data_IF_274730127001
#
_entry.id   IF_274730127001
#
_cell.length_a   1.000
_cell.length_b   1.000
_cell.length_c   1.000
_cell.angle_alpha   90.00
_cell.angle_beta   90.00
_cell.angle_gamma   90.00
#
_symmetry.space_group_name_H-M   'P 1'
#
loop_
_entity.id
_entity.type
_entity.pdbx_description
1 polymer ?
#
# COMPACT_ATOMS: atom_id res chain seq x y z
N UNK A 1 8.13 -13.08 -23.98
CA UNK A 1 9.26 -11.66 -24.42
C UNK A 1 10.43 -12.39 -25.09
N UNK A 2 10.79 -12.48 -26.46
CA UNK A 2 11.90 -13.06 -27.08
C UNK A 2 12.89 -11.98 -26.76
N UNK A 3 14.30 -12.41 -27.27
CA UNK A 3 15.26 -11.57 -26.90
C UNK A 3 15.72 -10.66 -28.06
N UNK A 4 14.79 -10.61 -28.75
CA UNK A 4 15.33 -10.01 -30.25
C UNK A 4 14.10 -8.74 -30.01
N UNK A 5 13.04 -8.92 -29.75
CA UNK A 5 11.69 -8.34 -29.34
C UNK A 5 12.32 -7.40 -27.83
N UNK A 6 13.28 -7.92 -26.61
CA UNK A 6 13.30 -7.04 -25.78
C UNK A 6 14.56 -5.87 -26.54
N UNK A 7 15.23 -6.15 -27.68
CA UNK A 7 16.30 -5.45 -27.90
C UNK A 7 15.63 -4.10 -28.72
N UNK A 8 14.35 -4.59 -29.51
CA UNK A 8 13.83 -3.65 -30.78
C UNK A 8 12.89 -2.85 -29.57
N UNK A 9 12.54 -3.10 -28.45
CA UNK A 9 12.07 -2.34 -28.03
C UNK A 9 12.85 -1.23 -26.94
N UNK A 10 14.08 -1.80 -26.60
CA UNK A 10 14.91 -0.97 -26.17
C UNK A 10 15.26 0.26 -27.50
N UNK A 11 15.75 -0.01 -28.33
CA UNK A 11 16.31 1.08 -29.20
C UNK A 11 14.55 1.72 -29.80
N UNK A 12 13.48 1.33 -29.73
CA UNK A 12 12.43 2.33 -30.02
C UNK A 12 12.65 3.45 -28.66
N UNK A 13 12.56 2.72 -28.04
CA UNK A 13 12.27 3.39 -26.30
C UNK A 13 13.23 4.23 -26.39
N UNK A 14 14.78 4.19 -26.27
CA UNK A 14 15.84 5.22 -25.59
C UNK A 14 15.33 6.15 -27.08
N UNK A 15 15.29 6.19 -28.35
CA UNK A 15 15.22 7.02 -29.37
C UNK A 15 14.14 7.84 -29.18
N UNK A 16 12.73 7.04 -28.67
CA UNK A 16 11.67 7.97 -28.20
C UNK A 16 11.80 9.09 -27.10
N UNK A 17 12.91 8.40 -26.06
CA UNK A 17 12.89 9.24 -24.95
C UNK A 17 13.92 10.42 -25.62
N UNK A 18 15.00 10.00 -26.52
CA UNK A 18 16.08 11.38 -26.94
C UNK A 18 15.17 12.37 -27.56
N UNK A 19 14.74 11.68 -28.46
CA UNK A 19 13.85 12.83 -29.09
C UNK A 19 12.82 13.59 -28.27
N UNK A 20 12.10 13.08 -27.19
CA UNK A 20 11.56 14.00 -26.58
C UNK A 20 12.22 15.17 -25.90
N UNK A 21 13.57 14.53 -25.46
CA UNK A 21 14.37 15.84 -24.54
C UNK A 21 14.81 16.49 -25.73
N UNK A 22 14.90 16.87 -27.25
CA UNK A 22 15.19 17.59 -28.39
C UNK A 22 16.95 17.44 -28.80
N UNK A 23 17.45 16.30 -28.17
CA UNK A 23 18.61 16.02 -28.42
C UNK A 23 18.92 15.22 -29.76
N UNK A 24 20.23 15.66 -30.32
CA UNK A 24 21.18 14.72 -31.59
C UNK A 24 21.56 13.46 -30.96
N UNK A 25 21.56 12.79 -31.63
CA UNK A 25 21.98 11.56 -31.32
C UNK A 25 23.45 11.34 -30.59
N UNK A 26 24.09 12.76 -30.94
CA UNK A 26 25.96 13.20 -30.53
C UNK A 26 25.50 13.31 -29.06
N UNK A 27 24.48 14.38 -28.72
CA UNK A 27 24.27 15.02 -27.39
C UNK A 27 23.53 13.70 -26.67
N UNK A 28 22.85 12.96 -27.01
CA UNK A 28 22.56 12.03 -26.01
C UNK A 28 23.60 11.02 -25.82
N UNK A 29 24.44 10.74 -26.53
CA UNK A 29 25.25 9.72 -26.23
C UNK A 29 26.66 10.06 -25.40
N UNK A 30 26.84 11.42 -25.47
CA UNK A 30 27.56 12.12 -24.44
C UNK A 30 26.80 12.35 -23.18
N UNK A 31 25.60 12.68 -22.78
CA UNK A 31 25.01 12.53 -21.89
C UNK A 31 24.93 11.39 -21.07
N UNK A 32 24.87 10.57 -21.98
CA UNK A 32 25.16 8.95 -21.40
C UNK A 32 26.41 8.06 -21.10
N UNK A 33 27.73 9.25 -21.32
CA UNK A 33 28.84 9.12 -20.78
C UNK A 33 29.32 7.62 -22.24
N UNK A 34 28.78 7.83 -23.70
CA UNK A 34 29.16 6.91 -24.74
C UNK A 34 29.86 6.93 -25.69
N UNK A 35 30.45 6.43 -26.39
CA UNK A 35 31.00 6.90 -27.79
C UNK A 35 29.25 7.05 -28.80
N UNK A 36 29.16 8.40 -29.90
CA UNK A 36 28.22 8.09 -30.86
C UNK A 36 28.23 6.61 -31.94
N UNK A 37 29.60 6.02 -31.87
CA UNK A 37 29.06 4.38 -32.30
C UNK A 37 28.69 3.74 -31.84
N UNK A 38 28.75 3.50 -30.42
CA UNK A 38 27.87 2.93 -29.37
C UNK A 38 26.13 3.01 -29.27
N UNK A 39 26.16 3.94 -29.30
CA UNK A 39 24.81 4.93 -29.53
C UNK A 39 24.31 4.28 -30.40
N UNK A 40 24.50 4.82 -31.41
CA UNK A 40 24.04 4.11 -32.65
C UNK A 40 23.74 2.65 -32.92
N UNK A 41 24.73 1.72 -32.43
CA UNK A 41 24.34 0.59 -32.47
C UNK A 41 23.28 0.18 -31.50
N UNK A 42 23.07 0.99 -30.40
CA UNK A 42 21.74 0.49 -29.53
C UNK A 42 20.80 0.90 -30.17
N UNK A 43 21.03 1.84 -30.61
CA UNK A 43 19.24 2.73 -31.59
C UNK A 43 19.09 2.06 -32.84
N UNK A 44 20.20 1.35 -33.52
CA UNK A 44 19.65 0.39 -34.34
C UNK A 44 19.39 -0.96 -34.08
N UNK A 45 19.36 -1.34 -32.46
CA UNK A 45 18.87 -2.70 -32.36
C UNK A 45 20.20 -3.73 -32.47
N UNK A 46 21.14 -3.00 -33.06
CA UNK A 46 22.33 -3.88 -33.00
C UNK A 46 22.76 -4.56 -31.62
N UNK A 47 22.63 -3.76 -30.62
CA UNK A 47 23.01 -4.34 -29.04
C UNK A 47 22.23 -4.03 -28.32
N UNK A 48 22.08 -4.80 -27.12
CA UNK A 48 21.26 -4.42 -25.74
C UNK A 48 21.75 -4.24 -24.71
N UNK A 49 23.48 -4.18 -24.84
CA UNK A 49 24.16 -4.33 -23.81
C UNK A 49 24.19 -2.37 -23.06
N UNK A 50 23.60 -2.83 -22.32
CA UNK A 50 23.14 -1.34 -21.33
C UNK A 50 24.15 -1.49 -19.78
N UNK A 51 25.00 -1.11 -19.79
CA UNK A 51 25.52 -1.59 -18.21
C UNK A 51 24.55 -0.93 -17.38
N UNK A 52 24.60 -1.09 -15.98
CA UNK A 52 23.83 -0.48 -14.81
C UNK A 52 24.36 1.10 -15.11
N UNK A 53 25.87 1.62 -15.19
CA UNK A 53 25.62 3.23 -15.18
C UNK A 53 25.22 3.77 -16.21
N UNK A 54 24.83 2.94 -17.45
CA UNK A 54 24.32 3.78 -18.55
C UNK A 54 22.67 3.44 -18.58
N UNK A 55 22.60 2.69 -17.52
CA UNK A 55 21.27 2.08 -17.05
C UNK A 55 20.31 3.41 -16.17
N UNK A 56 21.46 3.65 -15.23
CA UNK A 56 20.83 4.79 -14.16
C UNK A 56 20.92 5.87 -14.78
N UNK A 57 22.13 6.55 -15.97
CA UNK A 57 22.53 7.95 -16.17
C UNK A 57 20.95 8.19 -16.98
N UNK A 58 20.41 6.93 -17.71
CA UNK A 58 19.08 7.11 -18.51
C UNK A 58 18.01 7.22 -17.50
N UNK A 59 17.63 6.70 -16.83
CA UNK A 59 16.48 6.82 -15.81
C UNK A 59 16.90 8.61 -14.85
N UNK A 60 18.32 9.16 -14.83
CA UNK A 60 18.60 10.20 -14.45
C UNK A 60 17.93 11.39 -15.24
N UNK A 61 18.00 11.03 -16.45
CA UNK A 61 17.76 11.90 -17.73
C UNK A 61 16.19 12.32 -17.96
N UNK A 62 15.80 10.58 -18.42
CA UNK A 62 14.45 10.67 -18.92
C UNK A 62 13.29 10.65 -17.74
N UNK A 63 14.03 10.08 -16.52
CA UNK A 63 13.20 9.37 -15.62
C UNK A 63 12.37 8.08 -15.79
N UNK A 64 13.05 7.24 -16.59
CA UNK A 64 12.62 5.99 -17.60
C UNK A 64 13.01 5.04 -16.34
N UNK A 65 12.73 4.38 -15.71
CA UNK A 65 13.34 2.79 -15.56
C UNK A 65 13.87 2.32 -16.89
N UNK A 66 15.09 1.50 -16.00
CA UNK A 66 15.53 0.45 -17.11
C UNK A 66 14.41 -0.81 -17.77
N UNK A 67 13.92 -1.50 -16.77
CA UNK A 67 12.83 -2.22 -17.02
C UNK A 67 11.68 -1.73 -18.10
N UNK A 68 11.07 -0.45 -18.30
CA UNK A 68 10.28 0.46 -19.11
C UNK A 68 10.53 0.52 -20.47
N UNK A 69 12.34 0.54 -20.53
CA UNK A 69 12.95 0.36 -21.97
C UNK A 69 12.65 -0.84 -22.70
N UNK A 70 12.48 -2.04 -22.14
CA UNK A 70 12.64 -3.24 -21.76
C UNK A 70 11.07 -3.70 -22.88
N UNK A 71 10.05 -2.22 -22.99
CA UNK A 71 9.07 -2.79 -22.63
C UNK A 71 8.11 -3.71 -22.08
N UNK A 72 8.80 -3.89 -20.69
CA UNK A 72 8.05 -4.34 -19.71
C UNK A 72 7.08 -2.91 -18.98
N UNK A 73 5.97 -3.70 -19.15
CA UNK A 73 4.81 -2.65 -18.92
C UNK A 73 4.50 -3.24 -17.37
N UNK A 74 5.06 -3.18 -16.06
CA UNK A 74 4.69 -4.07 -15.20
C UNK A 74 3.96 -3.26 -13.77
N UNK A 75 2.85 -3.82 -13.39
CA UNK A 75 1.70 -2.97 -12.64
C UNK A 75 2.95 -2.54 -11.55
N UNK A 76 3.76 -3.09 -10.75
CA UNK A 76 4.98 -2.43 -10.22
C UNK A 76 5.14 -1.58 -10.56
N UNK A 77 5.68 -1.00 -11.41
CA UNK A 77 6.24 0.17 -11.87
C UNK A 77 5.32 1.39 -11.80
N UNK A 78 4.04 1.21 -12.36
CA UNK A 78 2.81 1.93 -12.13
C UNK A 78 2.43 2.17 -11.15
N UNK A 79 2.49 1.48 -9.86
CA UNK A 79 2.50 1.76 -8.59
C UNK A 79 3.78 2.78 -8.27
N UNK A 80 4.80 2.66 -8.57
CA UNK A 80 6.00 3.14 -8.10
C UNK A 80 5.97 4.42 -8.38
N UNK A 81 5.10 4.78 -9.68
CA UNK A 81 5.07 6.22 -10.35
C UNK A 81 4.10 6.69 -9.36
N UNK A 82 3.00 6.14 -8.97
CA UNK A 82 2.20 6.56 -8.07
C UNK A 82 2.33 6.60 -6.83
N UNK A 83 3.13 6.32 -6.63
CA UNK A 83 3.91 6.54 -4.96
C UNK A 83 4.82 7.71 -4.94
N UNK A 84 5.05 8.00 -6.58
CA UNK A 84 6.51 9.09 -6.12
C UNK A 84 5.84 10.43 -6.71
N UNK A 85 4.71 10.40 -6.76
CA UNK A 85 3.65 11.47 -6.93
C UNK A 85 2.95 12.13 -5.29
N UNK A 86 3.06 11.20 -4.28
CA UNK A 86 2.44 11.31 -2.84
C UNK A 86 3.43 12.08 -2.24
N UNK A 87 2.77 12.93 -1.21
CA UNK A 87 3.68 13.72 -0.13
C UNK A 87 4.49 13.09 0.54
N UNK A 88 5.73 13.58 1.03
CA UNK A 88 6.25 13.06 2.13
C UNK A 88 5.36 11.54 3.26
N UNK A 89 4.55 12.42 3.85
CA UNK A 89 3.66 11.85 4.72
C UNK A 89 2.96 11.13 4.29
N UNK A 90 2.08 10.75 3.29
CA UNK A 90 1.68 10.04 2.18
C UNK A 90 2.82 8.48 2.13
N UNK A 91 3.71 8.98 1.57
CA UNK A 91 5.06 7.93 1.47
C UNK A 91 5.14 6.82 2.69
N UNK A 92 5.50 7.83 3.62
CA UNK A 92 5.71 7.03 5.33
C UNK A 92 4.53 5.86 5.28
N UNK A 93 3.35 6.42 5.58
CA UNK A 93 2.23 5.44 5.84
C UNK A 93 2.18 4.31 4.83
N UNK A 94 2.44 4.51 3.38
CA UNK A 94 1.97 3.52 2.77
C UNK A 94 3.82 2.74 3.04
N UNK A 95 4.80 2.78 3.12
CA UNK A 95 5.99 1.99 3.68
C UNK A 95 5.07 1.36 5.05
N UNK A 96 4.65 1.91 6.09
CA UNK A 96 4.06 1.38 7.23
C UNK A 96 3.07 0.20 6.79
N UNK A 97 2.28 0.46 5.74
CA UNK A 97 1.20 -0.45 5.28
C UNK A 97 2.36 -1.21 4.59
N UNK A 98 3.25 -1.38 3.94
CA UNK A 98 4.07 -2.20 3.09
C UNK A 98 5.18 -3.27 4.38
N UNK A 99 5.33 -2.54 4.92
CA UNK A 99 6.25 -2.86 6.55
C UNK A 99 5.18 -3.76 7.16
N UNK A 100 3.78 -3.68 7.33
CA UNK A 100 2.98 -4.33 7.94
C UNK A 100 2.57 -5.84 7.27
N UNK A 101 2.51 -5.67 6.06
CA UNK A 101 1.69 -6.70 5.12
C UNK A 101 3.21 -8.04 4.67
N UNK A 102 4.23 -7.05 4.57
CA UNK A 102 5.79 -8.14 4.89
C UNK A 102 5.85 -8.98 5.89
N UNK A 103 5.65 -8.42 7.09
CA UNK A 103 5.79 -8.72 8.70
C UNK A 103 4.60 -10.24 8.58
N UNK A 104 3.64 -10.00 7.88
CA UNK A 104 2.74 -10.83 8.17
C UNK A 104 2.75 -12.09 7.39
N UNK A 105 3.16 -11.93 5.66
CA UNK A 105 3.66 -12.87 5.14
C UNK A 105 4.69 -13.29 5.43
N UNK A 106 5.76 -12.69 6.33
CA UNK A 106 7.12 -13.41 6.81
C UNK A 106 6.72 -14.49 7.66
N UNK A 107 5.51 -14.31 8.55
CA UNK A 107 4.67 -15.52 9.52
C UNK A 107 3.73 -16.18 8.29
N UNK A 108 3.67 -16.10 7.19
CA UNK A 108 2.74 -17.69 6.70
C UNK A 108 4.20 -18.15 5.83
N UNK A 109 4.97 -18.28 6.13
CA UNK A 109 6.13 -19.66 5.15
C UNK A 109 6.62 -19.82 6.27
N UNK A 110 6.66 -19.56 7.88
CA UNK A 110 7.39 -21.12 8.89
C UNK A 110 6.47 -22.00 9.20
N UNK A 111 5.03 -22.01 8.72
CA UNK A 111 4.20 -22.90 9.55
C UNK A 111 3.40 -23.69 8.66
N UNK A 112 3.44 -24.96 8.22
CA UNK A 112 2.24 -26.16 7.72
C UNK A 112 1.72 -25.91 7.91
N UNK A 113 0.47 -25.85 6.73
CA UNK A 113 -1.12 -25.88 6.60
C UNK A 113 -1.92 -25.56 7.69
N UNK A 114 -2.23 -24.21 7.49
CA UNK A 114 -2.78 -23.15 8.44
C UNK A 114 -3.90 -21.83 7.29
N UNK A 115 -4.85 -22.57 6.57
CA UNK A 115 -5.54 -21.36 5.53
C UNK A 115 -6.18 -21.07 6.70
N UNK A 116 -6.49 -21.56 8.21
CA UNK A 116 -7.45 -21.30 9.23
C UNK A 116 -7.21 -20.25 9.64
N UNK A 117 -5.15 -19.86 9.88
CA UNK A 117 -4.88 -19.06 10.79
C UNK A 117 -4.79 -17.65 10.81
N UNK A 118 -5.00 -16.78 11.39
CA UNK A 118 -5.30 -15.30 11.15
C UNK A 118 -4.35 -14.49 12.26
N UNK A 119 -3.90 -13.76 11.66
CA UNK A 119 -2.65 -12.57 12.69
C UNK A 119 -4.20 -11.33 13.23
N UNK A 120 -3.52 -11.71 14.54
CA UNK A 120 -4.25 -10.93 15.67
C UNK A 120 -3.33 -9.41 15.83
N UNK A 121 -4.20 -8.41 15.73
CA UNK A 121 -3.09 -7.22 16.31
C UNK A 121 -3.44 -6.87 17.96
N UNK A 122 -2.41 -6.61 18.93
CA UNK A 122 -2.63 -6.51 20.02
C UNK A 122 -2.08 -5.15 20.40
N UNK A 123 -3.06 -3.83 19.73
CA UNK A 123 -2.76 -2.75 20.55
C UNK A 123 -2.11 -2.16 21.32
N UNK A 124 -1.70 -1.02 21.63
CA UNK A 124 -1.25 -0.09 22.68
C UNK A 124 -1.90 0.67 23.06
N UNK A 125 -2.14 1.27 23.74
CA UNK A 125 -2.27 2.99 23.71
C UNK A 125 -4.37 2.50 24.52
N UNK A 126 -4.49 4.03 24.20
CA UNK A 126 -6.04 4.11 24.87
C UNK A 126 -7.06 3.64 23.53
N UNK A 127 -7.59 2.74 23.54
CA UNK A 127 -9.02 2.45 22.53
C UNK A 127 -9.98 3.85 22.00
N UNK A 128 -10.07 4.63 23.16
CA UNK A 128 -11.03 5.67 23.47
C UNK A 128 -10.39 6.62 22.39
N UNK A 129 -9.10 7.37 23.01
CA UNK A 129 -8.97 8.19 22.42
C UNK A 129 -7.01 8.06 21.30
N UNK A 130 -7.70 7.00 20.40
CA UNK A 130 -6.95 6.10 19.07
C UNK A 130 -5.59 5.07 19.99
N UNK A 131 -5.51 4.01 19.33
CA UNK A 131 -4.88 2.99 19.66
C UNK A 131 -3.41 3.00 18.47
N UNK A 132 -2.33 2.20 18.68
CA UNK A 132 -1.38 2.18 18.18
C UNK A 132 -1.42 1.05 17.74
N UNK A 133 -1.80 0.52 16.45
CA UNK A 133 -1.86 -0.79 15.57
C UNK A 133 0.03 -0.97 15.57
N UNK A 134 0.58 -1.63 15.86
CA UNK A 134 2.08 -2.21 15.90
C UNK A 134 1.94 -3.72 15.58
N UNK A 135 2.36 -3.99 14.34
CA UNK A 135 2.98 -5.38 13.82
C UNK A 135 3.73 -6.11 14.18
N UNK A 136 4.63 -5.66 15.29
CA UNK A 136 5.51 -6.46 15.74
C UNK A 136 4.73 -7.54 17.37
N UNK A 137 3.48 -7.46 17.89
CA UNK A 137 2.81 -7.52 18.18
C UNK A 137 1.32 -8.42 18.65
N UNK A 138 1.74 -9.72 17.96
CA UNK A 138 0.78 -10.20 17.14
C UNK A 138 0.59 -11.78 17.84
N UNK A 139 -0.52 -12.23 17.81
CA UNK A 139 -0.74 -13.26 17.91
C UNK A 139 -1.59 -14.09 16.94
N UNK A 140 -1.62 -15.65 17.35
CA UNK A 140 -2.42 -16.23 16.06
C UNK A 140 -3.91 -16.63 16.66
N UNK A 141 -4.87 -16.83 15.79
CA UNK A 141 -6.18 -17.00 15.80
C UNK A 141 -6.44 -18.19 14.78
N UNK A 142 -7.00 -19.29 15.26
CA UNK A 142 -7.92 -19.95 14.48
C UNK A 142 -9.45 -19.27 14.30
N UNK A 143 -9.56 -19.59 13.08
CA UNK A 143 -10.91 -19.16 12.77
C UNK A 143 -11.50 -20.28 11.37
N UNK A 144 -11.44 -21.34 11.58
CA UNK A 144 -12.02 -22.23 10.74
C UNK A 144 -13.14 -21.99 10.71
N UNK A 145 -14.23 -21.80 12.00
CA UNK A 145 -14.89 -22.25 12.20
C UNK A 145 -16.18 -20.74 11.75
N UNK A 146 -15.32 -19.64 11.59
CA UNK A 146 -15.38 -18.44 10.67
C UNK A 146 -15.65 -18.42 9.66
N UNK A 147 -14.51 -19.20 8.56
CA UNK A 147 -14.53 -18.74 7.54
C UNK A 147 -15.58 -19.36 6.95
N UNK A 148 -16.46 -20.18 7.15
CA UNK A 148 -17.37 -21.10 6.73
C UNK A 148 -18.71 -19.71 6.40
N UNK A 149 -18.48 -18.64 7.36
CA UNK A 149 -19.14 -17.55 7.00
C UNK A 149 -18.49 -16.54 6.46
N UNK A 150 -17.80 -15.85 6.42
CA UNK A 150 -16.91 -15.17 6.09
C UNK A 150 -15.60 -15.21 4.39
N UNK A 151 -15.69 -16.40 4.90
CA UNK A 151 -14.61 -16.78 3.09
C UNK A 151 -13.53 -16.51 3.28
N UNK A 152 -13.15 -15.28 2.24
CA UNK A 152 -11.42 -15.02 1.98
C UNK A 152 -11.81 -13.71 2.85
N UNK A 153 -13.26 -13.14 3.03
CA UNK A 153 -13.14 -11.53 3.28
C UNK A 153 -12.83 -11.29 4.57
N UNK A 154 -12.25 -12.58 5.55
CA UNK A 154 -11.60 -12.83 6.86
C UNK A 154 -9.90 -12.23 6.80
N UNK A 155 -9.66 -11.21 7.21
CA UNK A 155 -8.33 -10.71 7.01
C UNK A 155 -7.08 -10.82 8.18
N UNK A 156 -7.48 -9.83 9.06
CA UNK A 156 -6.93 -9.69 10.32
C UNK A 156 -7.71 -9.86 11.21
N UNK A 157 -7.13 -10.39 12.89
CA UNK A 157 -7.92 -9.87 14.39
C UNK A 157 -7.31 -8.72 14.64
N UNK A 158 -8.24 -7.44 15.52
CA UNK A 158 -7.57 -7.03 16.44
C UNK A 158 -8.21 -6.95 17.90
N UNK A 159 -6.98 -7.38 18.69
CA UNK A 159 -7.77 -7.56 20.23
C UNK A 159 -8.45 -6.13 21.15
N UNK A 160 -9.13 -6.16 21.61
CA UNK A 160 -9.81 -5.34 22.68
C UNK A 160 -8.50 -5.72 24.27
N UNK A 161 -8.06 -4.49 24.20
CA UNK A 161 -6.97 -4.42 25.33
C UNK A 161 -7.28 -3.65 26.57
N UNK A 162 -8.49 -2.76 26.29
CA UNK A 162 -9.27 -2.63 27.92
C UNK A 162 -10.93 -2.38 27.75
N UNK A 163 -11.47 -2.24 28.16
CA UNK A 163 -12.89 -1.92 28.80
C UNK A 163 -13.43 -0.66 28.47
N UNK A 164 -12.80 0.29 27.80
CA UNK A 164 -13.61 1.50 27.24
C UNK A 164 -14.95 1.75 26.44
N UNK A 165 -14.39 0.25 25.68
CA UNK A 165 -15.93 0.22 24.44
C UNK A 165 -16.70 -0.39 25.17
N UNK A 166 -16.64 -0.80 26.74
CA UNK A 166 -17.97 -2.14 26.92
C UNK A 166 -19.70 -0.55 26.88
N UNK A 167 -20.56 -1.55 26.76
CA UNK A 167 -21.06 -2.66 26.59
C UNK A 167 -20.84 -3.09 25.68
N UNK A 168 -20.13 -2.63 24.07
CA UNK A 168 -20.08 -3.22 23.06
C UNK A 168 -19.32 -4.21 22.75
N UNK A 169 -18.29 -3.84 23.16
CA UNK A 169 -16.97 -4.85 23.13
C UNK A 169 -16.16 -4.58 25.03
N UNK A 170 -15.98 -5.69 25.16
CA UNK A 170 -15.04 -6.25 26.39
C UNK A 170 -13.35 -6.22 25.85
N UNK A 171 -12.79 -5.86 27.15
CA UNK A 171 -11.23 -6.68 27.21
C UNK A 171 -11.09 -7.91 27.25
N UNK A 172 -10.40 -8.67 26.21
CA UNK A 172 -10.08 -9.89 25.59
C UNK A 172 -10.73 -10.56 24.70
N UNK A 173 -11.93 -9.41 23.84
CA UNK A 173 -12.67 -9.67 22.89
C UNK A 173 -11.67 -9.44 21.42
N UNK A 174 -11.56 -10.25 20.52
CA UNK A 174 -11.15 -9.75 19.34
C UNK A 174 -12.16 -9.63 18.12
N UNK A 175 -11.72 -8.41 17.61
CA UNK A 175 -12.71 -7.89 16.47
C UNK A 175 -11.91 -8.78 15.09
N UNK A 176 -12.76 -9.35 14.39
CA UNK A 176 -12.73 -10.23 13.25
C UNK A 176 -12.78 -8.77 12.30
N UNK A 177 -11.89 -8.66 10.92
CA UNK A 177 -11.97 -7.20 10.16
C UNK A 177 -11.41 -7.99 8.65
N UNK A 178 -12.67 -7.50 7.95
CA UNK A 178 -12.63 -7.81 6.67
C UNK A 178 -11.98 -6.31 5.64
N UNK A 179 -10.85 -6.75 4.35
CA UNK A 179 -10.73 -5.33 3.68
C UNK A 179 -11.53 -4.91 2.88
N UNK A 180 -13.28 -5.44 3.33
CA UNK A 180 -14.50 -4.97 2.01
C UNK A 180 -14.75 -3.56 2.58
N UNK A 181 -15.31 -3.04 1.52
CA UNK A 181 -15.85 -1.22 1.81
C UNK A 181 -16.50 -1.28 2.87
N UNK A 182 -16.52 -0.44 3.77
CA UNK A 182 -17.10 0.06 4.86
C UNK A 182 -18.40 0.88 4.27
N UNK A 183 -19.70 0.34 5.05
CA UNK A 183 -20.92 1.00 4.11
C UNK A 183 -21.23 2.05 5.37
N UNK A 184 -22.34 2.74 4.93
CA UNK A 184 -23.39 3.32 5.83
C UNK A 184 -23.86 2.73 7.61
N UNK A 185 -23.43 2.98 8.26
CA UNK A 185 -24.06 2.60 10.07
C UNK A 185 -23.04 1.52 9.59
N UNK A 186 -21.61 1.20 9.16
CA UNK A 186 -21.19 -0.14 9.56
C UNK A 186 -20.50 0.64 10.59
N UNK A 187 -19.66 -0.59 11.57
CA UNK A 187 -18.35 -0.53 12.36
C UNK A 187 -17.29 -0.79 11.94
N UNK A 188 -16.31 0.16 11.74
CA UNK A 188 -14.96 0.02 11.12
C UNK A 188 -13.70 0.53 12.08
N UNK A 189 -12.72 0.39 11.46
CA UNK A 189 -11.26 0.77 12.00
C UNK A 189 -10.32 1.92 11.22
N UNK A 190 -10.23 3.52 11.94
CA UNK A 190 -9.78 4.73 10.96
C UNK A 190 -9.06 4.43 10.88
N UNK A 191 -7.78 4.91 10.67
CA UNK A 191 -6.38 5.58 10.96
C UNK A 191 -6.53 6.85 10.45
N UNK A 192 -6.34 7.91 11.52
CA UNK A 192 -5.90 9.29 11.74
C UNK A 192 -4.50 9.17 10.91
N UNK A 193 -4.08 9.43 9.43
CA UNK A 193 -2.86 9.77 8.89
C UNK A 193 -1.46 11.15 9.61
N UNK A 194 -2.27 11.78 10.55
CA UNK A 194 -1.62 12.87 11.23
C UNK A 194 -0.71 12.48 12.29
N UNK A 195 -1.66 11.79 13.51
CA UNK A 195 -1.10 11.34 14.60
C UNK A 195 -1.16 9.56 14.69
N UNK A 196 -1.29 8.95 13.39
CA UNK A 196 -0.69 7.32 13.26
C UNK A 196 -2.14 6.78 14.41
N UNK A 197 -2.71 7.41 14.69
CA UNK A 197 -3.99 6.27 15.69
C UNK A 197 -5.14 6.01 14.97
N UNK A 198 -4.98 4.50 14.95
CA UNK A 198 -6.49 3.86 14.57
C UNK A 198 -7.84 4.30 15.98
N UNK A 199 -8.50 4.05 15.29
CA UNK A 199 -9.90 4.45 15.97
C UNK A 199 -11.03 3.42 15.56
N UNK A 200 -11.80 2.72 16.43
CA UNK A 200 -13.11 1.98 15.91
C UNK A 200 -14.00 2.82 15.79
N UNK A 201 -14.69 2.99 14.76
CA UNK A 201 -16.13 4.22 15.27
C UNK A 201 -17.13 3.38 14.16
N UNK A 202 -18.09 3.86 14.33
CA UNK A 202 -19.28 3.55 13.11
C UNK A 202 -19.10 4.93 12.01
N UNK A 203 -19.56 4.37 10.78
CA UNK A 203 -19.45 5.32 9.97
C UNK A 203 -20.96 5.51 9.26
N UNK A 204 -20.88 6.95 9.48
CA UNK A 204 -22.42 7.82 8.86
C UNK A 204 -22.14 8.90 7.45
N UNK A 205 -22.29 7.91 6.68
CA UNK A 205 -22.12 8.39 5.28
C UNK A 205 -23.42 9.85 5.05
N UNK A 206 -22.76 11.24 5.94
CA UNK A 206 -23.48 12.55 5.70
C UNK A 206 -22.68 13.27 4.99
N UNK A 207 -23.18 14.50 4.45
CA UNK A 207 -22.06 15.58 4.92
C UNK A 207 -22.26 16.42 5.43
N UNK A 208 -21.60 16.82 6.69
CA UNK A 208 -19.69 15.97 6.48
C UNK A 208 -20.31 14.60 6.63
N UNK A 209 -18.72 13.79 6.57
CA UNK A 209 -19.33 12.31 7.23
C UNK A 209 -18.97 11.85 8.59
N UNK A 210 -19.46 11.16 9.25
CA UNK A 210 -19.26 11.29 10.69
C UNK A 210 -18.52 10.08 11.06
N UNK A 211 -17.85 9.93 11.82
CA UNK A 211 -16.96 9.06 12.73
C UNK A 211 -17.48 8.68 13.83
N UNK A 212 -19.19 8.14 14.30
CA UNK A 212 -18.86 8.45 16.08
C UNK A 212 -18.53 7.06 16.75
N UNK A 213 -18.37 7.72 17.86
CA UNK A 213 -17.87 6.46 18.93
C UNK A 213 -18.78 4.94 19.03
N UNK A 214 -18.65 3.88 18.87
CA UNK A 214 -19.69 3.12 19.10
C UNK A 214 -20.79 2.75 20.46
N UNK A 215 -19.57 3.46 21.46
CA UNK A 215 -20.29 3.15 23.12
C UNK A 215 -21.14 4.69 23.79
N UNK A 216 -20.71 5.39 22.69
CA UNK A 216 -21.69 7.03 22.83
C UNK A 216 -20.02 8.15 24.12
N UNK A 217 -19.12 7.08 24.20
CA UNK A 217 -17.86 7.83 24.55
C UNK A 217 -16.71 8.06 24.17
N UNK A 218 -16.65 9.20 23.68
CA UNK A 218 -15.40 9.85 23.10
C UNK A 218 -15.94 10.31 22.08
N UNK A 219 -14.69 11.20 21.53
CA UNK A 219 -14.94 12.91 20.16
C UNK A 219 -15.21 11.70 19.09
N UNK A 220 -16.68 12.68 18.57
CA UNK A 220 -17.34 12.27 17.18
C UNK A 220 -15.94 13.34 16.21
N UNK A 221 -15.75 12.02 14.58
CA UNK A 221 -14.99 13.05 13.83
C UNK A 221 -15.63 13.14 12.83
N UNK A 222 -15.80 14.64 12.51
CA UNK A 222 -15.85 14.75 10.83
C UNK A 222 -15.28 15.50 10.09
N UNK A 223 -15.46 14.71 8.70
CA UNK A 223 -14.76 14.70 7.46
C UNK A 223 -15.60 14.95 6.45
N UNK A 224 -15.01 16.14 6.08
CA UNK A 224 -15.62 17.09 4.75
C UNK A 224 -14.97 15.90 3.17
N UNK A 225 -16.57 15.61 2.86
CA UNK A 225 -16.43 14.59 1.78
C UNK A 225 -15.55 15.24 0.44
N UNK A 226 -16.36 16.17 0.48
CA UNK A 226 -15.88 17.49 -0.91
C UNK A 226 -14.47 18.04 -0.55
N UNK A 227 -13.70 17.58 0.62
CA UNK A 227 -12.83 18.29 1.03
C UNK A 227 -11.77 17.14 0.95
N UNK A 228 -10.67 17.15 -0.15
CA UNK A 228 -9.77 16.32 -0.65
C UNK A 228 -8.52 15.99 0.54
N UNK A 229 -8.31 17.07 1.47
CA UNK A 229 -7.07 16.86 2.44
C UNK A 229 -8.45 16.41 3.94
N UNK A 230 -9.01 16.50 3.90
CA UNK A 230 -9.98 16.33 4.97
C UNK A 230 -10.36 14.74 4.97
N UNK A 231 -10.14 14.13 3.53
CA UNK A 231 -10.71 12.69 2.91
C UNK A 231 -8.98 12.09 3.33
N UNK A 232 -8.30 12.52 2.77
CA UNK A 232 -6.72 12.20 3.34
C UNK A 232 -6.15 11.69 4.36
N UNK A 233 -6.71 12.44 5.53
CA UNK A 233 -6.35 12.84 6.77
C UNK A 233 -7.19 10.99 7.63
N UNK A 234 -7.52 10.37 6.68
CA UNK A 234 -8.33 8.97 7.38
C UNK A 234 -8.25 8.45 6.67
N UNK A 235 -7.48 6.90 6.71
CA UNK A 235 -8.03 5.38 5.96
C UNK A 235 -8.65 4.61 6.68
N UNK A 236 -9.55 4.09 5.91
CA UNK A 236 -10.35 3.35 6.01
C UNK A 236 -9.81 1.38 6.21
N UNK A 237 -9.18 1.42 7.02
CA UNK A 237 -8.63 0.37 7.87
C UNK A 237 -9.11 -0.80 7.22
N UNK A 238 -10.46 -1.53 7.63
CA UNK A 238 -10.82 -2.20 7.65
C UNK A 238 -12.42 -2.31 8.61
N UNK A 239 -13.10 -3.00 7.89
CA UNK A 239 -14.56 -3.60 8.36
C UNK A 239 -14.50 -4.26 9.73
N UNK A 240 -15.18 -4.29 10.38
CA UNK A 240 -15.73 -5.03 11.55
C UNK A 240 -16.65 -6.11 11.37
N UNK A 241 -16.15 -7.16 11.28
CA UNK A 241 -17.22 -8.67 10.69
C UNK A 241 -18.22 -9.04 12.21
N UNK A 242 -17.30 -9.15 13.06
CA UNK A 242 -17.90 -9.77 13.88
C UNK A 242 -16.34 -9.82 15.07
N UNK A 243 -17.23 -9.86 16.31
CA UNK A 243 -16.33 -9.85 17.81
C UNK A 243 -16.47 -11.67 18.11
N UNK A 244 -15.31 -12.08 18.43
CA UNK A 244 -15.13 -13.37 18.92
C UNK A 244 -14.39 -13.06 20.41
N UNK A 245 -14.57 -14.25 21.36
CA UNK A 245 -13.85 -14.34 22.58
C UNK A 245 -12.88 -15.67 22.72
#
# INVERSE_FOLDING_TARGET
MNRLEIVNNISTNIERERIKLGMSQAQFAKALNMSLSTYKRIANGESSRIDVYTAYLIYKLTGRFPCELTGFNDDVINLVKRIKKLSKSQRILINSIIDTELALSAYKDESCHTEDLISVLIPTGNMTDGMILDSYNVEKLDVSNYRKAFGDALHIGIRITSNHLHPVYNKGDILLISRSPIRDGDTGIFINAQNKRAYIRKLHQKNPCELTPINNYGETFYVDSDNVDDMSKWIKFGHVLCKVR
#
